data_IF_905084232179
#
_entry.id   IF_905084232179
#
_cell.length_a   1.000
_cell.length_b   1.000
_cell.length_c   1.000
_cell.angle_alpha   90.00
_cell.angle_beta   90.00
_cell.angle_gamma   90.00
#
_symmetry.space_group_name_H-M   'P 1'
#
loop_
_entity.id
_entity.type
_entity.pdbx_description
1 polymer ?
#
# COMPACT_ATOMS: atom_id res chain seq x y z
N UNK A 1 7.41 -3.58 -6.80
CA UNK A 1 7.46 -3.53 -7.90
C UNK A 1 8.33 -3.68 -9.27
N UNK A 2 7.71 -3.97 -9.93
CA UNK A 2 8.40 -4.24 -11.22
C UNK A 2 9.63 -3.42 -11.68
N UNK A 3 10.92 -3.66 -12.47
CA UNK A 3 11.48 -2.88 -13.66
C UNK A 3 10.17 -2.07 -14.32
N UNK A 4 11.02 -1.05 -14.87
CA UNK A 4 10.07 -0.28 -16.11
C UNK A 4 11.49 -0.27 -17.22
N UNK A 5 10.63 0.01 -18.22
CA UNK A 5 11.59 0.44 -18.99
C UNK A 5 11.45 1.30 -19.95
N UNK A 6 12.39 2.31 -20.95
CA UNK A 6 12.01 3.28 -21.62
C UNK A 6 11.69 2.65 -23.01
N UNK A 7 10.18 2.69 -23.79
CA UNK A 7 10.22 2.15 -24.91
C UNK A 7 10.75 2.72 -26.18
N UNK A 8 11.13 3.51 -25.98
CA UNK A 8 12.51 4.79 -26.62
C UNK A 8 13.40 4.02 -26.59
N UNK A 9 14.09 4.02 -25.96
CA UNK A 9 15.93 3.73 -25.69
C UNK A 9 16.28 2.35 -24.51
N UNK A 10 15.23 1.94 -23.95
CA UNK A 10 15.76 0.47 -23.38
C UNK A 10 15.98 0.72 -22.27
N UNK A 11 16.22 2.14 -21.45
CA UNK A 11 16.78 2.53 -20.43
C UNK A 11 15.94 2.23 -19.35
N UNK A 12 16.18 1.19 -17.99
CA UNK A 12 15.69 0.74 -16.83
C UNK A 12 15.29 1.92 -16.37
N UNK A 13 14.05 1.63 -15.79
CA UNK A 13 13.06 3.14 -15.20
C UNK A 13 12.72 2.84 -13.69
N UNK A 14 12.68 3.86 -12.74
CA UNK A 14 12.05 3.91 -11.81
C UNK A 14 10.90 4.06 -11.66
N UNK A 15 9.68 3.87 -10.79
CA UNK A 15 8.43 3.98 -11.01
C UNK A 15 8.00 5.63 -10.37
N UNK A 16 8.69 6.02 -9.87
CA UNK A 16 8.37 7.79 -10.01
C UNK A 16 9.18 8.26 -10.54
N UNK A 17 9.70 7.97 -12.12
CA UNK A 17 10.44 8.54 -13.12
C UNK A 17 9.32 9.80 -13.75
N UNK A 18 9.48 10.56 -14.05
CA UNK A 18 9.13 11.88 -14.72
C UNK A 18 9.62 12.11 -16.42
N UNK A 19 10.76 11.89 -16.58
CA UNK A 19 11.46 12.14 -17.56
C UNK A 19 12.56 10.94 -18.04
N UNK A 20 12.57 10.54 -18.90
CA UNK A 20 13.89 9.49 -19.10
C UNK A 20 15.61 10.00 -19.03
N UNK A 21 16.22 9.91 -18.48
CA UNK A 21 17.76 10.53 -18.31
C UNK A 21 18.63 9.84 -19.28
N UNK A 22 18.34 8.60 -20.03
CA UNK A 22 19.42 8.66 -21.48
C UNK A 22 18.84 9.18 -22.72
N UNK A 23 17.12 9.21 -22.79
CA UNK A 23 16.64 9.80 -24.28
C UNK A 23 15.73 10.99 -23.82
N UNK A 24 15.72 11.65 -22.43
CA UNK A 24 14.60 12.82 -22.45
C UNK A 24 13.43 13.01 -22.60
N UNK A 25 12.64 11.86 -23.28
CA UNK A 25 11.47 11.51 -23.37
C UNK A 25 10.56 11.92 -21.77
N UNK A 26 9.10 12.60 -21.65
CA UNK A 26 8.75 12.72 -20.65
C UNK A 26 8.66 11.55 -20.30
N UNK A 27 7.89 10.73 -19.37
CA UNK A 27 7.06 9.54 -18.46
C UNK A 27 6.43 10.02 -17.95
N UNK A 28 5.49 8.81 -18.16
CA UNK A 28 3.85 8.78 -17.16
C UNK A 28 3.34 7.24 -16.49
N UNK A 29 3.22 7.09 -15.57
CA UNK A 29 2.41 6.13 -15.06
C UNK A 29 1.21 5.57 -16.14
N UNK A 30 1.03 4.58 -16.95
CA UNK A 30 -0.55 4.27 -17.63
C UNK A 30 -0.86 3.12 -17.08
N UNK A 31 -2.10 3.49 -16.21
CA UNK A 31 -2.33 1.99 -15.50
C UNK A 31 -3.23 1.02 -16.02
N UNK A 32 -3.78 1.72 -16.92
CA UNK A 32 -4.12 0.03 -17.76
C UNK A 32 -3.48 -0.92 -18.58
N UNK A 33 -2.02 -0.65 -18.86
CA UNK A 33 -1.08 -1.09 -19.04
C UNK A 33 -0.08 -1.53 -17.70
N UNK A 34 -0.11 -0.95 -16.91
CA UNK A 34 0.49 -1.40 -15.58
C UNK A 34 2.04 -1.11 -15.58
N UNK A 35 2.56 0.17 -16.72
CA UNK A 35 3.50 0.32 -17.17
C UNK A 35 3.73 1.61 -17.19
N UNK A 36 5.57 2.47 -17.14
CA UNK A 36 5.70 3.66 -17.25
C UNK A 36 5.78 3.42 -18.54
N UNK A 37 5.27 4.59 -19.29
CA UNK A 37 5.65 4.93 -20.90
C UNK A 37 6.21 6.42 -21.26
N UNK A 38 7.02 5.80 -22.22
CA UNK A 38 7.24 7.26 -22.64
C UNK A 38 6.33 8.24 -23.77
N UNK A 39 6.25 9.23 -23.44
CA UNK A 39 5.81 10.16 -24.62
C UNK A 39 5.76 10.89 -25.25
N UNK A 40 5.17 11.11 -26.56
CA UNK A 40 5.19 11.95 -27.25
C UNK A 40 4.36 12.75 -27.34
N UNK A 41 5.87 14.62 -27.47
CA UNK A 41 4.76 15.61 -26.99
C UNK A 41 3.80 16.11 -27.76
N UNK A 42 2.87 16.98 -27.45
CA UNK A 42 1.49 17.09 -28.24
C UNK A 42 2.53 18.02 -29.05
N UNK A 43 1.94 17.78 -30.34
CA UNK A 43 2.35 18.95 -31.46
C UNK A 43 1.91 20.41 -31.43
N UNK A 44 2.26 21.21 -32.06
CA UNK A 44 1.66 22.85 -32.13
C UNK A 44 -0.21 22.23 -32.31
N UNK A 45 -0.78 22.79 -31.73
CA UNK A 45 -2.55 22.81 -31.65
C UNK A 45 -3.16 21.58 -31.38
N UNK A 46 -2.12 20.48 -30.66
CA UNK A 46 -3.04 19.50 -30.03
C UNK A 46 -2.83 19.94 -28.10
N UNK A 47 -2.98 21.27 -27.57
CA UNK A 47 -2.84 21.05 -26.58
C UNK A 47 -2.24 20.27 -24.99
N UNK A 48 -2.58 20.13 -24.38
CA UNK A 48 -1.83 19.37 -23.36
C UNK A 48 -2.11 17.42 -23.83
N UNK A 49 -2.33 17.54 -25.32
CA UNK A 49 -2.04 15.66 -25.38
C UNK A 49 -1.34 14.91 -25.42
N UNK A 50 -0.82 13.85 -24.87
CA UNK A 50 0.23 13.20 -25.42
C UNK A 50 -0.49 12.01 -25.65
N UNK A 51 0.82 11.08 -26.42
CA UNK A 51 0.52 9.90 -27.15
C UNK A 51 1.67 8.90 -25.81
N UNK A 52 1.06 8.00 -25.52
CA UNK A 52 1.86 6.80 -25.02
C UNK A 52 2.44 5.92 -26.20
N UNK A 53 3.83 6.32 -25.80
CA UNK A 53 4.67 4.54 -27.16
C UNK A 53 4.14 2.69 -26.49
N UNK A 54 3.83 3.09 -25.49
CA UNK A 54 2.78 1.84 -24.93
C UNK A 54 1.74 1.26 -25.32
N UNK A 55 1.17 2.61 -25.43
CA UNK A 55 -0.38 2.63 -26.41
C UNK A 55 -0.45 3.94 -27.08
N UNK A 56 -0.10 3.18 -28.18
CA UNK A 56 0.13 4.23 -29.61
C UNK A 56 -1.36 5.47 -30.05
N UNK A 57 -2.21 4.19 -30.00
CA UNK A 57 -3.36 4.63 -30.06
C UNK A 57 -4.80 5.29 -29.50
N UNK A 58 -4.32 5.40 -28.15
CA UNK A 58 -4.29 6.13 -26.83
C UNK A 58 -4.08 7.84 -26.81
N UNK A 59 -4.96 8.14 -26.40
CA UNK A 59 -4.43 9.98 -26.22
C UNK A 59 -4.47 9.96 -24.74
N UNK A 60 -3.63 10.78 -23.73
CA UNK A 60 -3.57 10.82 -22.78
C UNK A 60 -3.26 12.44 -22.35
N UNK A 61 -3.70 12.52 -20.87
CA UNK A 61 -3.33 13.85 -20.27
C UNK A 61 -2.43 13.66 -18.92
N UNK A 62 -1.69 14.16 -18.13
CA UNK A 62 -1.15 14.00 -16.86
C UNK A 62 -2.16 14.39 -16.12
N UNK A 63 -2.77 13.71 -14.59
CA UNK A 63 -2.63 13.83 -13.94
C UNK A 63 -3.45 14.97 -13.24
N UNK A 64 -3.94 16.26 -13.05
CA UNK A 64 -4.21 17.31 -12.75
C UNK A 64 -3.05 17.84 -11.64
N UNK A 65 -2.64 16.78 -10.64
CA UNK A 65 -1.81 17.42 -9.34
C UNK A 65 -0.47 16.77 -9.91
N UNK A 66 0.10 16.98 -11.43
CA UNK A 66 1.55 17.11 -11.86
C UNK A 66 1.66 18.46 -11.92
N UNK A 67 1.09 19.24 -11.69
CA UNK A 67 1.30 20.50 -11.67
C UNK A 67 2.03 21.00 -9.93
N UNK A 68 1.74 20.42 -9.46
CA UNK A 68 2.66 20.69 -7.73
C UNK A 68 3.55 19.28 -7.42
N UNK A 69 3.98 18.93 -8.79
CA UNK A 69 5.11 17.64 -8.85
C UNK A 69 4.85 16.59 -8.12
N UNK A 70 3.58 15.81 -7.51
CA UNK A 70 3.29 14.83 -6.89
C UNK A 70 2.70 13.89 -7.64
N UNK A 71 2.56 13.80 -8.86
CA UNK A 71 1.70 12.65 -9.46
C UNK A 71 2.25 12.70 -10.54
N UNK A 72 3.15 11.64 -11.86
CA UNK A 72 3.20 11.59 -12.89
C UNK A 72 2.47 10.23 -13.67
N UNK A 73 1.19 10.23 -13.03
CA UNK A 73 0.10 9.13 -13.84
C UNK A 73 -0.69 9.97 -15.07
N UNK A 74 -0.91 9.42 -15.83
CA UNK A 74 -2.01 9.32 -16.87
C UNK A 74 -3.02 9.00 -17.09
N UNK A 75 -4.01 9.99 -17.27
CA UNK A 75 -5.45 10.25 -17.39
C UNK A 75 -5.57 9.69 -19.09
N UNK A 76 -6.86 9.23 -19.63
CA UNK A 76 -6.89 9.24 -20.89
C UNK A 76 -8.21 10.65 -21.07
N UNK A 77 -7.59 11.18 -22.05
CA UNK A 77 -8.62 12.49 -22.64
C UNK A 77 -10.18 11.96 -22.70
N UNK A 78 -10.60 10.98 -23.03
CA UNK A 78 -11.77 10.21 -22.88
C UNK A 78 -12.68 10.46 -21.17
N UNK A 79 -11.97 10.29 -20.21
CA UNK A 79 -11.74 10.30 -18.94
C UNK A 79 -12.60 11.57 -18.65
N UNK A 80 -13.77 11.70 -18.32
CA UNK A 80 -14.62 12.96 -17.73
C UNK A 80 -13.22 13.60 -16.31
N UNK A 81 -12.82 13.00 -15.64
CA UNK A 81 -12.05 12.95 -14.39
C UNK A 81 -10.19 13.53 -14.54
N UNK A 82 -10.57 14.49 -14.11
CA UNK A 82 -8.82 15.31 -14.12
C UNK A 82 -8.08 14.54 -13.67
N UNK A 83 -8.61 13.92 -11.83
CA UNK A 83 -7.51 13.12 -11.37
C UNK A 83 -7.36 11.76 -11.65
N UNK A 84 -5.64 11.37 -11.58
CA UNK A 84 -6.16 9.67 -12.09
C UNK A 84 -6.63 8.56 -10.67
N UNK A 85 -6.51 7.45 -10.55
CA UNK A 85 -6.81 6.44 -10.01
C UNK A 85 -6.81 6.73 -8.14
N UNK A 86 -5.59 6.86 -8.01
CA UNK A 86 -5.32 7.15 -7.19
C UNK A 86 -5.35 8.73 -6.40
N UNK A 87 -5.00 9.78 -7.45
CA UNK A 87 -5.60 11.53 -6.84
C UNK A 87 -6.91 11.70 -6.83
N UNK A 88 -7.95 10.88 -6.98
CA UNK A 88 -9.25 10.94 -7.09
C UNK A 88 -9.64 10.60 -6.11
N UNK A 89 -8.87 9.88 -5.42
CA UNK A 89 -9.12 9.83 -3.57
C UNK A 89 -8.87 10.67 -2.85
N UNK A 90 -8.00 11.91 -3.41
CA UNK A 90 -7.78 12.58 -2.47
C UNK A 90 -9.17 13.69 -1.97
N UNK A 91 -9.85 13.77 -0.40
CA UNK A 91 -10.88 14.41 -0.18
C UNK A 91 -10.20 15.73 0.26
N UNK A 92 -8.93 15.91 1.18
CA UNK A 92 -8.39 16.82 1.89
C UNK A 92 -6.79 16.87 1.65
N UNK A 93 -6.23 17.98 0.89
CA UNK A 93 -5.01 17.94 0.80
C UNK A 93 -4.36 19.32 1.97
N UNK A 94 -3.02 19.02 2.32
CA UNK A 94 -2.74 20.45 3.07
C UNK A 94 -2.94 22.01 2.69
N UNK A 95 -2.21 22.73 2.73
CA UNK A 95 -2.34 24.13 2.77
C UNK A 95 -0.72 24.10 1.92
N UNK A 96 -0.81 24.40 0.41
CA UNK A 96 0.86 24.43 -0.13
C UNK A 96 1.04 25.85 -0.19
N UNK A 97 0.71 26.34 0.49
CA UNK A 97 1.36 27.77 0.96
C UNK A 97 2.83 27.77 1.53
N UNK A 98 3.12 27.16 1.88
CA UNK A 98 4.09 26.47 2.71
C UNK A 98 4.86 25.15 2.05
N UNK A 99 6.02 25.65 1.98
CA UNK A 99 7.51 24.88 0.56
C UNK A 99 7.04 23.38 1.67
N UNK A 100 7.05 23.34 3.24
CA UNK A 100 7.68 22.78 3.75
C UNK A 100 6.28 21.36 3.49
N UNK A 101 4.98 21.99 3.54
CA UNK A 101 3.78 21.20 3.12
C UNK A 101 3.68 20.58 1.99
N UNK A 102 4.35 21.55 0.66
CA UNK A 102 4.20 20.91 -0.21
C UNK A 102 5.31 19.50 -0.27
N UNK A 103 6.62 19.80 0.16
CA UNK A 103 7.56 18.54 0.05
C UNK A 103 7.03 17.57 0.43
N UNK A 104 6.36 17.72 1.99
CA UNK A 104 5.73 16.55 2.72
C UNK A 104 4.79 15.79 2.28
N UNK A 105 3.99 16.30 1.24
CA UNK A 105 3.02 15.63 0.72
C UNK A 105 3.14 14.89 -0.67
N UNK A 106 4.52 15.46 -1.34
CA UNK A 106 5.17 14.72 -2.43
C UNK A 106 6.11 13.44 -1.81
N UNK A 107 6.32 13.31 -0.82
CA UNK A 107 6.50 11.85 -0.12
C UNK A 107 5.38 10.98 0.04
N UNK A 108 4.40 11.90 0.42
CA UNK A 108 3.28 10.90 1.24
C UNK A 108 2.46 10.37 -0.15
N UNK A 109 2.46 11.23 -1.15
CA UNK A 109 1.83 10.91 -2.38
C UNK A 109 2.07 10.01 -3.41
N UNK A 110 3.77 9.84 -2.79
CA UNK A 110 5.03 8.91 -3.41
C UNK A 110 4.53 7.48 -2.99
N UNK A 111 4.00 7.70 -1.87
CA UNK A 111 3.93 6.22 -0.77
C UNK A 111 2.47 5.89 -1.40
N UNK A 112 1.44 6.75 -1.44
CA UNK A 112 0.06 6.48 -1.76
C UNK A 112 0.29 5.83 -3.30
N UNK A 113 0.83 6.36 -4.14
CA UNK A 113 1.14 5.72 -5.68
C UNK A 113 1.10 4.43 -5.18
N UNK A 114 2.32 3.87 -4.59
CA UNK A 114 2.81 2.46 -4.68
C UNK A 114 1.91 2.31 -3.47
N UNK A 115 1.53 2.73 -2.64
CA UNK A 115 0.12 1.24 -2.11
C UNK A 115 -0.82 1.09 -3.18
N UNK A 116 -1.39 1.86 -4.39
CA UNK A 116 -2.15 1.93 -5.52
C UNK A 116 -2.17 0.99 -6.34
N UNK A 117 -0.84 0.93 -6.86
CA UNK A 117 -0.54 0.12 -7.86
C UNK A 117 -0.34 -1.07 -7.15
N UNK A 118 -0.12 -1.23 -6.18
CA UNK A 118 -0.65 -3.13 -5.23
C UNK A 118 -1.71 -3.05 -5.59
N UNK A 119 -3.01 -2.38 -5.08
CA UNK A 119 -4.02 -2.20 -4.98
C UNK A 119 -4.80 -3.17 -6.34
N UNK A 120 -4.32 -1.82 -7.16
CA UNK A 120 -4.61 -1.65 -8.55
C UNK A 120 -3.65 -3.61 -9.34
N UNK A 121 -3.00 -4.33 -8.96
CA UNK A 121 -2.32 -5.32 -9.00
C UNK A 121 -3.14 -6.51 -8.63
N UNK A 122 -4.06 -6.60 -7.83
CA UNK A 122 -4.18 -7.10 -6.67
C UNK A 122 -5.77 -7.28 -7.06
N UNK A 123 -6.26 -6.49 -8.09
CA UNK A 123 -7.73 -6.04 -8.42
C UNK A 123 -8.75 -6.13 -7.29
N UNK A 124 -8.41 -5.36 -6.20
CA UNK A 124 -8.58 -5.08 -5.06
C UNK A 124 -9.89 -3.80 -5.59
N UNK A 125 -11.34 -3.99 -4.78
CA UNK A 125 -11.92 -2.61 -5.23
C UNK A 125 -12.02 -1.48 -4.75
N UNK A 126 -11.68 -0.43 -5.42
CA UNK A 126 -11.30 0.86 -5.28
C UNK A 126 -12.66 1.80 -5.87
N UNK A 127 -13.74 2.00 -4.62
CA UNK A 127 -14.97 2.28 -4.73
C UNK A 127 -14.39 4.04 -3.89
N UNK A 128 -14.66 5.19 -4.84
CA UNK A 128 -14.86 6.57 -4.28
C UNK A 128 -16.39 7.08 -3.31
N UNK A 129 -15.55 7.78 -2.58
CA UNK A 129 -16.77 8.77 -1.81
C UNK A 129 -17.78 9.08 -2.86
N UNK A 130 -18.03 9.34 -3.60
CA UNK A 130 -18.43 9.91 -5.12
C UNK A 130 -19.48 9.04 -4.98
N UNK A 131 -18.65 7.60 -5.46
CA UNK A 131 -19.60 6.11 -5.86
C UNK A 131 -20.73 5.83 -4.40
N UNK A 132 -19.68 5.96 -3.03
CA UNK A 132 -20.67 5.29 -1.89
C UNK A 132 -20.07 5.58 -0.98
N UNK A 133 -21.11 6.76 0.08
CA UNK A 133 -20.66 6.86 1.68
C UNK A 133 -19.29 7.07 2.08
N UNK A 134 -19.34 5.56 2.43
CA UNK A 134 -18.19 5.06 2.76
C UNK A 134 -17.22 4.52 1.97
N UNK A 135 -17.10 4.76 0.96
CA UNK A 135 -15.75 4.88 -0.34
C UNK A 135 -14.56 4.95 0.42
N UNK A 136 -13.52 4.93 -0.14
CA UNK A 136 -12.26 5.00 0.15
C UNK A 136 -11.55 6.36 -0.32
N UNK A 137 -11.42 7.60 0.79
CA UNK A 137 -10.89 8.61 0.97
C UNK A 137 -9.81 9.20 1.12
N UNK A 138 -8.77 9.98 1.16
CA UNK A 138 -7.76 10.04 1.79
C UNK A 138 -7.30 11.71 2.23
N UNK A 139 -7.53 11.97 3.96
CA UNK A 139 -7.60 13.57 3.51
C UNK A 139 -5.74 13.78 4.84
N UNK A 140 -4.68 14.52 4.50
CA UNK A 140 -3.43 14.88 4.50
C UNK A 140 -3.54 16.21 5.19
N UNK A 141 -3.57 16.04 6.55
CA UNK A 141 -3.48 17.12 7.59
C UNK A 141 -2.11 17.50 8.28
N UNK A 142 -2.03 18.57 8.16
CA UNK A 142 -0.45 19.45 8.81
C UNK A 142 -1.53 19.76 10.33
N UNK A 143 -0.42 19.61 11.30
CA UNK A 143 -0.76 20.15 12.83
C UNK A 143 -0.62 22.13 12.46
N UNK A 144 -1.92 21.84 13.21
CA UNK A 144 -2.08 23.67 13.55
C UNK A 144 -0.97 24.49 13.09
N UNK A 145 -1.18 25.90 12.84
CA UNK A 145 0.07 26.57 13.45
C UNK A 145 0.31 26.88 14.56
N UNK A 146 1.31 26.92 15.78
CA UNK A 146 1.75 27.83 16.61
C UNK A 146 0.66 28.99 16.81
N UNK A 147 0.32 29.03 18.19
CA UNK A 147 -1.09 30.05 18.86
C UNK A 147 -2.45 30.12 17.90
N UNK A 148 -2.79 28.88 17.16
CA UNK A 148 -4.25 28.83 16.66
C UNK A 148 -4.83 28.05 17.62
N UNK A 149 -5.83 28.15 18.35
CA UNK A 149 -7.40 27.52 19.11
C UNK A 149 -7.45 26.25 18.76
N UNK A 150 -6.59 25.54 17.59
CA UNK A 150 -7.23 24.22 17.28
C UNK A 150 -6.56 23.06 18.31
N UNK A 151 -7.51 22.19 19.18
CA UNK A 151 -6.82 21.69 20.16
C UNK A 151 -6.42 20.36 20.28
N UNK A 152 -6.87 19.76 19.28
CA UNK A 152 -6.74 18.45 19.04
C UNK A 152 -5.69 18.28 18.23
N UNK A 153 -4.62 17.23 18.50
CA UNK A 153 -3.82 16.77 17.32
C UNK A 153 -4.09 15.90 16.01
N UNK A 154 -3.31 16.10 15.31
CA UNK A 154 -4.00 15.19 14.07
C UNK A 154 -3.10 13.87 13.95
N UNK A 155 -4.03 12.93 14.41
CA UNK A 155 -4.03 11.14 14.43
C UNK A 155 -4.24 11.07 13.18
N UNK A 156 -2.91 10.09 12.83
CA UNK A 156 -3.37 9.06 11.69
C UNK A 156 -4.37 7.90 11.84
N UNK A 157 -4.87 7.56 11.13
CA UNK A 157 -5.47 6.67 11.31
C UNK A 157 -7.14 6.46 10.50
N UNK A 158 -8.01 5.29 10.68
CA UNK A 158 -8.82 4.74 9.35
C UNK A 158 -10.70 5.10 10.44
N UNK A 159 -11.30 5.77 9.21
CA UNK A 159 -13.18 6.05 10.31
C UNK A 159 -13.52 6.06 8.94
N UNK A 160 -14.87 5.16 8.96
CA UNK A 160 -15.58 5.26 7.81
C UNK A 160 -15.41 5.56 6.27
N UNK A 161 -14.56 4.64 6.24
CA UNK A 161 -13.53 4.82 4.63
C UNK A 161 -12.63 5.72 4.29
N UNK A 162 -12.09 7.13 5.27
CA UNK A 162 -11.59 7.63 5.51
C UNK A 162 -10.22 7.25 6.20
N UNK A 163 -9.06 7.28 5.39
CA UNK A 163 -7.72 7.38 5.88
C UNK A 163 -7.02 8.46 6.12
N UNK A 164 -6.93 9.06 7.29
CA UNK A 164 -6.52 10.70 7.61
C UNK A 164 -4.69 9.46 8.02
N UNK A 165 -3.77 10.88 6.99
CA UNK A 165 -2.22 11.15 7.79
C UNK A 165 -1.81 12.20 7.79
N UNK A 166 -1.21 12.53 9.28
CA UNK A 166 -0.69 12.98 9.61
C UNK A 166 0.47 13.55 8.29
N UNK A 167 0.68 15.06 8.10
CA UNK A 167 2.18 15.28 7.18
C UNK A 167 2.95 15.52 8.20
N UNK A 168 3.49 15.58 9.61
CA UNK A 168 4.54 15.82 10.08
C UNK A 168 5.21 13.84 9.99
N UNK A 169 4.11 12.57 9.56
CA UNK A 169 4.71 11.76 9.40
C UNK A 169 5.60 11.56 7.58
N UNK A 170 5.53 12.63 6.94
CA UNK A 170 6.31 12.46 6.10
C UNK A 170 7.98 13.05 6.18
N UNK A 171 8.06 13.97 7.49
CA UNK A 171 9.65 14.00 8.22
C UNK A 171 10.24 12.79 8.64
N UNK A 172 11.54 12.58 8.18
CA UNK A 172 12.04 11.46 8.15
C UNK A 172 12.50 11.81 10.10
N UNK A 173 12.78 12.27 10.74
CA UNK A 173 13.04 13.08 11.83
C UNK A 173 12.26 12.63 12.58
N UNK A 174 10.77 13.00 12.42
CA UNK A 174 9.88 13.22 13.32
C UNK A 174 9.34 11.25 13.26
N UNK A 175 9.26 10.98 12.02
CA UNK A 175 9.26 9.46 11.90
C UNK A 175 10.10 8.85 12.99
N UNK A 176 11.27 8.92 12.88
CA UNK A 176 12.29 8.13 13.66
C UNK A 176 12.17 7.94 15.05
N UNK A 177 11.54 9.31 15.65
CA UNK A 177 11.14 10.07 16.77
C UNK A 177 10.00 8.98 17.61
N UNK A 178 9.13 8.69 16.72
CA UNK A 178 8.05 8.57 17.00
C UNK A 178 8.23 6.99 17.03
N UNK A 179 9.00 6.13 15.85
CA UNK A 179 9.22 4.49 15.75
C UNK A 179 10.36 4.29 17.49
N UNK A 180 11.14 5.78 18.03
CA UNK A 180 12.10 5.22 18.83
C UNK A 180 10.93 5.04 20.34
N UNK A 181 10.10 5.86 20.18
CA UNK A 181 9.46 6.68 21.09
C UNK A 181 8.17 5.20 21.79
N UNK A 182 7.41 4.79 20.73
CA UNK A 182 6.86 3.50 20.80
C UNK A 182 7.59 1.82 20.69
N UNK A 183 9.19 2.29 20.26
CA UNK A 183 9.61 0.89 20.33
C UNK A 183 9.10 -0.14 19.20
N UNK A 184 8.74 0.72 17.95
CA UNK A 184 8.79 0.24 16.87
C UNK A 184 9.70 -0.40 16.58
N UNK A 185 10.49 -1.67 15.65
CA UNK A 185 10.95 -1.90 15.03
C UNK A 185 11.67 -1.36 13.37
N UNK A 186 10.03 -1.34 12.95
CA UNK A 186 10.21 -0.73 11.67
C UNK A 186 9.09 0.37 11.37
N UNK A 187 9.14 1.43 10.89
CA UNK A 187 8.25 2.19 10.59
C UNK A 187 8.12 3.35 8.89
N UNK A 188 7.80 3.31 8.36
CA UNK A 188 7.40 4.21 7.55
C UNK A 188 6.02 4.25 6.55
N UNK A 189 6.41 5.74 5.69
CA UNK A 189 4.95 5.85 4.99
C UNK A 189 3.82 4.94 4.68
N UNK A 190 4.97 3.89 3.76
CA UNK A 190 4.05 3.18 2.99
C UNK A 190 3.34 1.90 3.76
N UNK A 191 4.61 1.57 4.88
CA UNK A 191 3.82 1.02 6.38
C UNK A 191 2.47 1.41 6.57
N UNK A 192 2.40 2.60 7.28
CA UNK A 192 1.01 3.28 7.53
C UNK A 192 0.40 3.25 6.49
N UNK A 193 0.48 3.46 5.25
CA UNK A 193 -0.95 3.40 4.45
C UNK A 193 -1.41 2.10 4.22
N UNK A 194 -0.57 1.01 3.97
CA UNK A 194 -0.73 -0.54 4.02
C UNK A 194 -1.49 -1.00 5.33
N UNK A 195 -1.04 -0.40 6.43
CA UNK A 195 -1.66 -0.65 7.80
C UNK A 195 -3.14 0.05 7.94
N UNK A 196 -3.90 1.21 7.31
CA UNK A 196 -4.62 2.02 7.30
C UNK A 196 -5.53 1.42 6.37
N UNK A 197 -5.49 0.89 5.25
CA UNK A 197 -5.97 0.49 3.75
C UNK A 197 -6.49 -0.83 4.48
N UNK A 198 -6.01 -1.65 5.54
CA UNK A 198 -6.45 -3.06 5.96
C UNK A 198 -7.83 -2.76 6.75
N UNK A 199 -7.68 -1.36 7.35
CA UNK A 199 -9.01 -1.66 8.32
C UNK A 199 -9.98 -0.98 7.18
N UNK A 200 -9.92 -0.29 6.08
CA UNK A 200 -10.72 0.05 5.10
C UNK A 200 -11.62 -1.44 4.26
N UNK A 201 -10.30 -2.42 4.37
CA UNK A 201 -10.74 -3.65 3.38
C UNK A 201 -11.22 -4.57 4.28
N UNK A 202 -11.11 -4.80 5.65
CA UNK A 202 -12.09 -5.65 6.70
C UNK A 202 -13.54 -5.13 6.74
N UNK A 203 -13.31 -3.71 6.60
CA UNK A 203 -14.88 -3.29 6.56
C UNK A 203 -15.89 -3.86 5.21
N UNK A 204 -14.68 -3.48 4.18
CA UNK A 204 -15.34 -3.78 2.88
C UNK A 204 -15.65 -5.71 2.38
N UNK A 205 -14.74 -6.31 3.04
CA UNK A 205 -14.49 -7.79 2.75
C UNK A 205 -14.88 -8.36 3.40
N UNK A 206 -14.86 -8.14 4.95
CA UNK A 206 -15.01 -9.26 6.04
C UNK A 206 -16.44 -8.93 6.81
N UNK A 207 -16.53 -7.79 7.64
CA UNK A 207 -17.61 -7.57 8.88
C UNK A 207 -18.67 -7.61 8.15
N UNK A 208 -19.17 -7.83 6.86
CA UNK A 208 -20.55 -8.36 6.59
C UNK A 208 -20.77 -9.65 5.54
N UNK A 209 -19.75 -10.06 5.38
CA UNK A 209 -19.63 -11.57 4.48
C UNK A 209 -19.43 -12.99 5.28
N UNK A 210 -20.00 -14.28 4.83
CA UNK A 210 -19.04 -15.14 5.16
C UNK A 210 -17.55 -15.24 5.85
N UNK A 211 -16.74 -14.55 5.97
CA UNK A 211 -15.62 -14.40 6.19
C UNK A 211 -15.37 -14.13 7.74
N UNK A 212 -15.78 -13.28 8.20
CA UNK A 212 -16.44 -12.94 9.37
C UNK A 212 -16.26 -13.69 11.04
N UNK A 213 -16.64 -15.22 10.65
CA UNK A 213 -17.41 -16.39 11.63
C UNK A 213 -15.21 -17.07 11.84
N UNK A 214 -14.72 -16.91 10.04
CA UNK A 214 -13.18 -17.10 10.29
C UNK A 214 -12.10 -16.24 10.66
N UNK A 215 -12.77 -15.07 10.49
CA UNK A 215 -11.78 -14.18 11.10
C UNK A 215 -11.63 -14.13 12.45
N UNK A 216 -12.77 -14.55 13.30
CA UNK A 216 -12.82 -14.83 14.44
C UNK A 216 -12.06 -15.97 14.95
N UNK A 217 -12.29 -16.72 14.36
CA UNK A 217 -11.49 -17.86 14.53
C UNK A 217 -9.80 -17.30 14.58
N UNK A 218 -9.52 -17.20 13.67
CA UNK A 218 -8.27 -16.86 13.46
C UNK A 218 -7.48 -15.49 13.78
N UNK A 219 -8.13 -14.36 14.52
CA UNK A 219 -7.91 -13.36 14.87
C UNK A 219 -8.40 -13.01 16.53
N UNK A 220 -9.62 -13.53 16.88
CA UNK A 220 -10.21 -13.20 17.85
C UNK A 220 -11.38 -12.41 17.88
N UNK A 221 -12.20 -12.43 18.68
CA UNK A 221 -13.55 -11.64 18.96
C UNK A 221 -13.04 -9.43 18.70
N UNK A 222 -13.24 -9.38 17.70
CA UNK A 222 -13.45 -8.10 17.34
C UNK A 222 -14.41 -7.20 18.11
N UNK A 223 -15.27 -7.74 18.41
CA UNK A 223 -16.02 -6.29 18.98
C UNK A 223 -15.54 -6.38 20.89
N UNK A 224 -14.65 -6.78 20.91
CA UNK A 224 -13.58 -6.71 22.11
C UNK A 224 -13.74 -4.48 22.19
N UNK A 225 -13.51 -4.03 23.42
CA UNK A 225 -13.38 -2.54 23.56
C UNK A 225 -12.36 -2.19 23.21
N UNK A 226 -11.86 -1.84 21.80
CA UNK A 226 -10.85 -1.07 21.33
C UNK A 226 -9.90 0.23 22.11
N UNK A 227 -11.16 1.02 23.17
CA UNK A 227 -10.05 1.84 24.01
C UNK A 227 -9.89 1.23 25.42
N UNK A 228 -10.22 0.54 25.65
CA UNK A 228 -9.78 -0.40 26.69
C UNK A 228 -8.89 -1.46 26.11
N UNK A 229 -8.14 -2.00 25.30
CA UNK A 229 -7.55 -2.90 24.71
C UNK A 229 -6.59 -1.54 24.45
N UNK A 230 -6.72 -0.35 23.75
CA UNK A 230 -5.30 -0.03 23.30
C UNK A 230 -4.44 1.45 24.56
N UNK A 231 -5.82 1.43 25.94
CA UNK A 231 -5.15 2.11 27.28
C UNK A 231 -4.13 0.90 27.66
N UNK A 232 -4.68 -0.56 27.75
CA UNK A 232 -4.22 -1.84 28.45
C UNK A 232 -3.11 -1.50 27.69
N UNK A 233 -2.93 -1.69 26.31
CA UNK A 233 -1.41 -1.65 25.68
C UNK A 233 -0.55 -1.40 26.21
N UNK A 234 -0.42 -0.03 26.27
CA UNK A 234 -0.02 1.33 26.56
C UNK A 234 0.70 1.34 28.12
N UNK A 235 -0.61 0.40 28.89
CA UNK A 235 -0.15 1.19 30.32
C UNK A 235 0.62 -0.57 30.88
N UNK A 236 0.30 -1.40 30.25
CA UNK A 236 0.73 -2.71 30.48
C UNK A 236 1.99 -3.42 29.62
N UNK A 237 2.03 -3.05 28.08
CA UNK A 237 2.69 -3.53 27.14
C UNK A 237 1.97 -4.76 26.37
N UNK A 238 2.73 -5.16 25.33
CA UNK A 238 2.14 -6.28 24.99
C UNK A 238 2.66 -7.62 25.65
N UNK A 239 1.74 -8.60 25.44
CA UNK A 239 1.81 -10.11 26.29
C UNK A 239 2.92 -10.72 26.08
N UNK A 240 3.40 -11.29 27.19
CA UNK A 240 5.11 -11.75 27.00
C UNK A 240 5.00 -13.06 25.94
N UNK A 241 3.93 -13.35 25.37
CA UNK A 241 4.25 -14.42 23.76
C UNK A 241 3.85 -14.16 23.20
N UNK A 242 3.45 -12.61 22.65
CA UNK A 242 3.16 -12.02 21.76
C UNK A 242 4.25 -12.66 20.46
N UNK A 243 5.37 -12.67 20.52
CA UNK A 243 6.68 -13.06 19.40
C UNK A 243 5.95 -14.85 18.90
N UNK A 244 5.24 -15.47 19.57
CA UNK A 244 5.01 -16.85 19.44
C UNK A 244 3.40 -16.54 18.32
N UNK A 245 2.52 -15.45 18.50
CA UNK A 245 1.26 -15.28 18.07
C UNK A 245 1.14 -14.08 17.39
N UNK A 246 1.80 -12.70 17.24
CA UNK A 246 1.54 -12.20 16.45
C UNK A 246 2.82 -11.83 15.72
N UNK A 247 2.85 -10.55 14.46
CA UNK A 247 3.68 -10.04 13.57
C UNK A 247 4.44 -9.24 14.29
N UNK A 248 3.83 -8.54 14.99
CA UNK A 248 4.46 -7.23 15.72
C UNK A 248 4.05 -7.11 17.14
N UNK A 249 4.33 -6.38 18.36
CA UNK A 249 3.77 -6.03 19.48
C UNK A 249 2.55 -5.75 18.91
N UNK A 250 2.40 -4.73 18.82
CA UNK A 250 1.33 -3.89 18.67
C UNK A 250 0.13 -4.98 17.54
N UNK A 251 0.11 -5.47 16.92
CA UNK A 251 -0.48 -6.65 16.32
C UNK A 251 -1.31 -6.71 17.70
N UNK A 252 -0.89 -7.16 18.70
CA UNK A 252 -1.44 -7.68 20.09
C UNK A 252 -2.23 -6.77 20.60
N UNK A 253 -3.05 -5.94 20.67
CA UNK A 253 -3.93 -4.66 20.91
C UNK A 253 -5.13 -5.21 20.80
N UNK A 254 -5.44 -5.33 19.48
CA UNK A 254 -6.97 -5.45 19.27
C UNK A 254 -6.50 -6.94 17.56
N UNK A 255 -7.65 -7.52 17.45
CA UNK A 255 -8.31 -8.33 16.38
C UNK A 255 -8.08 -7.40 15.27
N UNK A 256 -8.43 -6.02 15.15
CA UNK A 256 -8.75 -5.52 14.01
C UNK A 256 -6.78 -4.55 13.65
N UNK A 257 -5.85 -4.82 14.87
CA UNK A 257 -4.60 -4.31 14.37
C UNK A 257 -3.76 -5.43 13.80
N UNK A 258 -3.92 -6.64 14.55
CA UNK A 258 -3.55 -8.08 14.54
C UNK A 258 -3.61 -8.03 12.57
N UNK A 259 -5.04 -8.27 12.50
CA UNK A 259 -5.49 -8.00 10.65
C UNK A 259 -4.70 -6.98 10.19
N UNK A 260 -4.47 -6.14 10.41
CA UNK A 260 -4.56 -4.73 9.50
C UNK A 260 -2.73 -4.53 9.40
N UNK A 261 -1.61 -5.30 10.05
CA UNK A 261 -0.14 -5.58 10.75
C UNK A 261 -0.15 -6.84 9.57
N UNK A 262 -1.06 -7.63 10.06
CA UNK A 262 -0.76 -9.18 9.06
C UNK A 262 -1.18 -8.52 7.26
N UNK A 263 -2.19 -7.94 6.89
CA UNK A 263 -2.22 -7.23 5.84
C UNK A 263 -1.20 -6.43 4.96
N UNK A 264 -0.39 -5.35 5.95
CA UNK A 264 0.72 -4.84 5.80
C UNK A 264 1.74 -4.84 5.71
N UNK A 265 2.02 -6.75 6.42
CA UNK A 265 3.42 -7.67 6.07
C UNK A 265 3.16 -8.27 4.57
N UNK A 266 1.86 -8.58 4.44
CA UNK A 266 1.77 -9.45 3.06
C UNK A 266 1.68 -8.75 2.18
N UNK A 267 1.29 -7.27 2.28
CA UNK A 267 1.97 -6.38 0.82
C UNK A 267 3.23 -6.12 1.13
N UNK A 268 4.09 -6.46 1.67
CA UNK A 268 5.58 -6.16 1.95
C UNK A 268 6.06 -7.29 1.09
N UNK A 269 5.70 -8.49 1.21
CA UNK A 269 6.34 -9.96 0.78
C UNK A 269 6.22 -9.78 -0.63
N UNK A 270 4.47 -9.62 -0.99
CA UNK A 270 4.27 -9.51 -2.17
C UNK A 270 5.03 -8.22 -3.31
N UNK A 271 4.95 -6.89 -2.93
CA UNK A 271 5.51 -6.12 -3.55
C UNK A 271 7.03 -6.53 -3.33
N UNK A 272 7.49 -6.91 -2.68
CA UNK A 272 9.59 -7.17 -2.75
C UNK A 272 9.58 -8.39 -3.02
N UNK A 273 8.80 -9.36 -3.66
CA UNK A 273 8.78 -10.44 -4.42
C UNK A 273 8.67 -10.20 -5.72
N UNK A 274 8.15 -9.16 -6.11
CA UNK A 274 7.54 -8.95 -7.24
C UNK A 274 8.61 -8.21 -8.11
N UNK A 275 9.36 -7.06 -6.87
CA UNK A 275 10.93 -6.58 -7.43
C UNK A 275 12.32 -7.55 -7.43
N UNK A 276 12.13 -8.54 -6.61
CA UNK A 276 12.79 -9.62 -6.76
C UNK A 276 12.88 -10.44 -7.94
N UNK A 277 11.62 -10.42 -8.16
CA UNK A 277 11.60 -11.31 -9.16
C UNK A 277 11.57 -10.53 -10.82
N UNK A 278 11.74 -9.47 -10.65
CA UNK A 278 11.99 -8.30 -11.95
C UNK A 278 13.56 -8.39 -12.18
N UNK A 279 14.27 -8.37 -10.79
CA UNK A 279 16.01 -8.09 -10.88
C UNK A 279 16.54 -9.92 -11.04
N UNK A 280 15.37 -11.13 -11.50
CA UNK A 280 16.08 -12.12 -11.18
C UNK A 280 16.47 -12.85 -10.09
N UNK A 281 16.43 -12.05 -8.69
CA UNK A 281 16.91 -12.67 -7.59
C UNK A 281 17.19 -14.17 -7.46
N UNK A 282 18.27 -14.80 -7.33
CA UNK A 282 18.29 -15.95 -6.16
C UNK A 282 19.30 -16.07 -5.31
N UNK A 283 18.48 -16.55 -4.54
CA UNK A 283 19.55 -17.05 -3.03
C UNK A 283 20.08 -18.33 -3.18
N UNK A 284 21.45 -18.24 -2.84
CA UNK A 284 21.95 -19.86 -3.08
C UNK A 284 23.06 -19.66 -2.13
N UNK A 285 22.64 -20.09 -0.89
CA UNK A 285 23.83 -20.04 0.56
C UNK A 285 24.79 -20.82 0.01
N UNK A 286 26.27 -20.77 0.55
CA UNK A 286 27.31 -21.54 0.22
C UNK A 286 27.47 -21.97 1.87
N UNK A 287 27.14 -23.11 2.59
CA UNK A 287 27.23 -23.25 3.50
C UNK A 287 26.38 -25.47 3.47
N UNK A 288 26.90 -25.54 4.46
CA UNK A 288 26.65 -27.34 4.25
C UNK A 288 25.28 -27.85 4.18
N UNK A 289 24.46 -26.65 5.38
CA UNK A 289 22.85 -26.62 5.70
C UNK A 289 22.33 -25.49 5.54
N UNK A 290 22.91 -25.16 3.84
CA UNK A 290 21.95 -24.06 3.05
C UNK A 290 20.70 -24.01 2.34
N UNK A 291 20.84 -25.33 2.10
CA UNK A 291 19.72 -25.70 1.47
C UNK A 291 18.20 -25.36 1.53
N UNK A 292 17.67 -25.21 2.87
CA UNK A 292 16.59 -24.77 3.35
C UNK A 292 16.73 -23.21 3.22
N UNK A 293 17.27 -22.79 2.37
CA UNK A 293 17.33 -21.29 2.40
C UNK A 293 17.90 -20.68 1.03
N UNK A 294 17.83 -21.77 -0.18
CA UNK A 294 17.28 -21.66 -1.58
C UNK A 294 16.40 -21.34 -1.34
N UNK A 295 16.48 -20.18 -2.53
CA UNK A 295 15.52 -19.93 -3.01
C UNK A 295 15.80 -19.54 -4.87
N UNK A 296 14.80 -19.62 -5.87
CA UNK A 296 15.08 -18.54 -7.49
C UNK A 296 13.25 -18.15 -7.25
N UNK A 297 13.53 -16.78 -7.45
CA UNK A 297 12.14 -16.21 -7.29
C UNK A 297 11.77 -15.61 -8.63
N UNK A 298 11.52 -16.77 -9.36
CA UNK A 298 10.81 -16.72 -10.86
C UNK A 298 8.99 -16.90 -11.00
N UNK A 299 8.47 -16.50 -10.50
CA UNK A 299 7.25 -16.18 -10.34
C UNK A 299 6.42 -15.17 -9.69
N UNK A 300 5.22 -14.69 -10.29
CA UNK A 300 4.14 -13.94 -10.15
C UNK A 300 4.08 -13.92 -8.95
N UNK A 301 4.28 -12.98 -7.67
CA UNK A 301 3.84 -12.95 -6.82
C UNK A 301 2.19 -13.04 -6.14
N UNK A 302 1.51 -11.93 -6.85
CA UNK A 302 0.14 -11.56 -7.34
C UNK A 302 -0.36 -12.98 -7.31
N UNK A 303 -0.20 -13.25 -8.42
CA UNK A 303 -1.01 -14.95 -8.55
C UNK A 303 -0.51 -16.45 -7.56
N UNK A 304 0.67 -16.62 -7.30
CA UNK A 304 0.89 -16.96 -6.89
C UNK A 304 0.45 -17.61 -5.25
N UNK A 305 0.78 -19.11 -5.04
CA UNK A 305 0.11 -19.58 -3.55
C UNK A 305 1.04 -18.84 -2.21
N UNK A 306 0.24 -18.95 -1.26
CA UNK A 306 0.65 -18.42 0.16
C UNK A 306 1.97 -19.23 0.42
N UNK A 307 2.17 -20.62 0.29
CA UNK A 307 2.99 -21.20 0.76
C UNK A 307 4.82 -20.92 -0.22
N UNK A 308 3.72 -20.29 -1.58
CA UNK A 308 5.33 -20.38 -2.53
C UNK A 308 5.88 -18.76 -2.09
N UNK A 309 4.56 -17.86 -1.80
CA UNK A 309 5.38 -16.62 -1.18
C UNK A 309 5.95 -17.18 0.03
N UNK A 310 5.59 -17.59 1.09
CA UNK A 310 6.46 -17.36 2.43
C UNK A 310 7.38 -18.54 2.49
N UNK A 311 8.10 -19.41 1.27
CA UNK A 311 9.44 -20.33 1.21
C UNK A 311 9.88 -19.37 0.27
N UNK A 312 9.48 -18.35 -0.47
CA UNK A 312 10.59 -17.29 -1.22
C UNK A 312 10.69 -16.03 -0.36
N UNK A 313 9.93 -16.30 0.38
CA UNK A 313 10.44 -14.83 1.50
C UNK A 313 10.87 -14.93 2.71
N UNK A 314 10.90 -16.05 3.05
CA UNK A 314 11.94 -16.29 4.29
C UNK A 314 13.42 -16.53 3.89
N UNK A 315 14.02 -16.97 3.10
CA UNK A 315 15.88 -16.74 2.29
C UNK A 315 15.41 -15.91 1.76
N UNK A 316 15.33 -14.81 0.87
CA UNK A 316 14.99 -13.39 0.63
C UNK A 316 15.52 -12.54 1.59
N UNK A 317 14.41 -12.96 2.70
CA UNK A 317 14.76 -11.74 4.09
C UNK A 317 16.13 -11.86 4.85
N UNK A 318 16.36 -13.30 4.57
CA UNK A 318 17.48 -13.63 5.52
C UNK A 318 18.93 -12.87 4.89
N UNK A 319 18.75 -13.27 3.18
CA UNK A 319 19.48 -12.48 2.63
C UNK A 319 19.66 -11.06 2.66
N UNK A 320 18.42 -10.82 2.66
CA UNK A 320 18.74 -8.95 2.74
C UNK A 320 19.36 -8.16 4.10
N UNK A 321 18.72 -9.41 5.04
CA UNK A 321 19.40 -8.41 6.11
C UNK A 321 20.92 -8.80 7.10
N UNK A 322 21.05 -9.81 5.92
CA UNK A 322 22.61 -10.00 6.07
C UNK A 322 23.47 -9.14 5.01
N UNK A 323 22.73 -8.89 4.34
CA UNK A 323 23.41 -7.25 3.15
C UNK A 323 23.59 -5.78 3.96
N UNK A 324 22.34 -6.04 4.57
CA UNK A 324 22.33 -4.86 5.06
C UNK A 324 23.30 -4.64 6.41
N UNK A 325 23.06 -5.95 7.46
CA UNK A 325 24.06 -5.68 8.42
C UNK A 325 25.49 -5.62 8.35
N UNK A 326 26.07 -5.89 6.79
CA UNK A 326 27.16 -5.88 6.29
C UNK A 326 27.33 -4.23 6.15
N UNK A 327 26.47 -3.69 5.66
CA UNK A 327 26.49 -2.62 5.47
C UNK A 327 26.92 -1.43 7.04
N UNK A 328 26.64 -1.97 7.83
CA UNK A 328 26.86 -1.60 9.55
C UNK A 328 25.14 -0.57 9.36
N UNK A 329 24.12 -1.52 8.49
CA UNK A 329 22.51 -0.83 8.64
C UNK A 329 21.78 -1.98 9.93
N UNK A 330 20.64 -1.29 10.27
CA UNK A 330 19.57 -2.73 10.88
C UNK A 330 19.06 -3.85 9.72
N UNK A 331 18.01 -4.27 10.16
CA UNK A 331 17.71 -5.60 9.46
C UNK A 331 16.64 -5.34 8.42
N UNK A 332 16.82 -4.98 7.67
CA UNK A 332 15.72 -4.66 6.49
C UNK A 332 14.50 -5.45 6.95
N UNK A 333 13.95 -6.09 7.04
CA UNK A 333 12.87 -6.58 7.56
C UNK A 333 12.99 -7.71 8.89
N UNK A 334 12.98 -6.91 10.12
CA UNK A 334 13.58 -7.60 11.47
C UNK A 334 12.08 -8.69 12.17
N UNK A 335 11.53 -9.10 11.22
CA UNK A 335 9.93 -9.40 12.10
C UNK A 335 10.54 -10.98 11.70
N UNK A 336 9.95 -11.94 12.75
CA UNK A 336 9.63 -13.62 12.17
C UNK A 336 8.97 -13.90 12.11
N UNK A 337 8.56 -14.63 11.49
CA UNK A 337 7.24 -15.29 10.55
C UNK A 337 7.34 -16.55 11.40
N UNK A 338 5.92 -16.24 12.52
CA UNK A 338 5.88 -17.82 12.95
C UNK A 338 4.41 -18.57 12.76
N UNK A 339 4.61 -20.51 12.53
CA UNK A 339 3.39 -20.53 12.17
C UNK A 339 2.21 -19.97 12.55
N UNK A 340 1.57 -19.68 13.47
CA UNK A 340 0.39 -18.99 13.71
C UNK A 340 0.20 -17.39 12.74
N UNK A 341 1.19 -16.99 12.70
CA UNK A 341 1.34 -15.50 11.96
C UNK A 341 1.18 -16.31 10.11
N UNK A 342 1.34 -17.31 10.01
CA UNK A 342 1.57 -17.94 8.79
C UNK A 342 0.30 -18.14 8.41
N UNK A 343 -0.88 -18.63 9.21
CA UNK A 343 -1.94 -18.75 9.64
C UNK A 343 -3.38 -17.44 9.07
N UNK A 344 -2.22 -16.11 9.62
CA UNK A 344 -2.92 -15.37 9.76
C UNK A 344 -2.86 -14.82 8.14
N UNK A 345 -1.32 -14.79 7.69
CA UNK A 345 -1.43 -14.32 6.12
C UNK A 345 -1.70 -15.10 5.68
N UNK A 346 -2.31 -16.45 5.56
CA UNK A 346 -3.16 -17.44 4.74
C UNK A 346 -4.84 -16.71 4.68
N UNK A 347 -4.97 -16.49 5.61
CA UNK A 347 -6.44 -15.87 5.75
C UNK A 347 -6.64 -14.62 4.67
N UNK A 348 -5.44 -13.89 4.96
CA UNK A 348 -5.21 -12.31 4.63
C UNK A 348 -5.50 -13.00 2.49
N UNK A 349 -4.36 -13.75 2.27
CA UNK A 349 -4.19 -14.09 0.85
C UNK A 349 -5.43 -14.58 0.18
N UNK A 350 -6.41 -15.22 1.44
CA UNK A 350 -8.00 -15.83 0.99
C UNK A 350 -9.21 -14.89 1.01
N UNK A 351 -8.67 -13.84 1.51
CA UNK A 351 -9.73 -12.49 1.13
C UNK A 351 -9.23 -11.56 -0.17
N UNK A 352 -7.78 -11.84 -0.25
CA UNK A 352 -7.65 -11.08 -1.40
C UNK A 352 -7.75 -11.75 -2.69
N UNK A 353 -7.52 -13.34 -2.30
CA UNK A 353 -7.69 -14.14 -3.55
C UNK A 353 -8.96 -14.87 -3.40
N UNK A 354 -9.97 -14.80 -3.37
CA UNK A 354 -11.52 -15.95 -3.03
C UNK A 354 -11.60 -16.62 -4.19
N UNK A 355 -11.97 -17.57 -4.43
CA UNK A 355 -11.89 -18.66 -5.69
C UNK A 355 -12.64 -18.35 -6.18
N UNK A 356 -12.31 -18.78 -7.38
CA UNK A 356 -13.97 -18.12 -8.58
C UNK A 356 -15.09 -18.04 -8.65
N UNK A 357 -15.80 -19.39 -7.74
CA UNK A 357 -16.82 -18.96 -7.06
C UNK A 357 -17.20 -18.18 -6.27
N UNK A 358 -16.55 -17.61 -5.77
CA UNK A 358 -16.36 -16.83 -4.11
C UNK A 358 -16.24 -15.12 -4.68
N UNK A 359 -15.86 -14.77 -5.70
CA UNK A 359 -15.87 -13.57 -6.61
C UNK A 359 -17.65 -13.32 -6.71
N UNK A 360 -18.03 -13.74 -7.20
CA UNK A 360 -19.35 -14.23 -8.23
C UNK A 360 -20.46 -13.70 -6.93
N UNK A 361 -20.15 -14.67 -5.69
CA UNK A 361 -21.05 -14.31 -4.30
C UNK A 361 -20.72 -12.72 -3.85
N UNK A 362 -19.47 -12.72 -3.62
CA UNK A 362 -18.93 -11.39 -2.93
C UNK A 362 -19.78 -10.40 -4.07
N UNK A 363 -19.21 -9.97 -4.93
CA UNK A 363 -19.71 -8.93 -6.19
C UNK A 363 -21.06 -8.97 -6.08
N UNK A 364 -22.11 -10.06 -5.75
CA UNK A 364 -23.54 -10.08 -5.66
C UNK A 364 -24.05 -9.52 -4.70
N UNK A 365 -23.09 -9.88 -3.07
CA UNK A 365 -23.20 -9.00 -2.09
C UNK A 365 -23.17 -7.39 -2.23
N UNK A 366 -22.23 -7.06 -2.57
CA UNK A 366 -21.46 -5.50 -3.21
C UNK A 366 -22.54 -4.69 -4.02
N UNK A 367 -23.15 -5.46 -4.93
CA UNK A 367 -24.38 -5.27 -5.75
C UNK A 367 -25.77 -4.82 -4.90
N UNK A 368 -25.87 -6.38 -4.16
CA UNK A 368 -26.98 -6.23 -3.43
C UNK A 368 -27.45 -5.03 -2.38
N UNK A 369 -26.39 -4.94 -1.66
CA UNK A 369 -25.99 -3.68 -0.60
C UNK A 369 -26.46 -2.22 -1.43
N UNK A 370 -25.82 -1.83 -2.93
CA UNK A 370 -25.77 -0.76 -3.73
C UNK A 370 -27.34 -0.73 -4.28
N UNK A 371 -28.13 -2.12 -4.18
CA UNK A 371 -29.55 -1.67 -4.22
C UNK A 371 -30.39 -1.66 -3.06
N UNK A 372 -30.21 -2.09 -1.72
CA UNK A 372 -30.95 -1.97 -0.68
C UNK A 372 -30.09 -0.58 -0.01
N UNK A 373 -29.72 0.25 -0.38
CA UNK A 373 -29.50 1.51 -0.28
C UNK A 373 -29.92 2.42 -1.02
N UNK A 374 -29.80 2.57 -2.35
CA UNK A 374 -30.72 3.27 -3.55
C UNK A 374 -32.00 2.99 -4.17
N UNK A 375 -32.77 2.52 -3.01
CA UNK A 375 -34.26 2.77 -3.11
C UNK A 375 -35.24 3.93 -2.31
N UNK A 376 -35.19 4.95 -3.10
CA UNK A 376 -36.34 5.69 -1.97
C UNK A 376 -37.54 5.11 -2.74
N UNK A 377 -38.55 5.13 -2.02
CA UNK A 377 -40.21 4.80 -2.20
C UNK A 377 -40.91 6.12 -2.92
#
# INVERSE_FOLDING_TARGET
MKLFECQHCGQPLYFENVRCESCGHSLGYLPSKETITALVAPRKGDGKTWKALAEPKGRYRYCANVQHGVCNWLVSVDSPEEFCFACRHNRTIPNLSTLENLANWQKIEIAKHRLFYTLLKLRLPLTTRAEDPDGLAFDFLAAPAEGTHATAPVLTGHAHGVITINLAEADDAERERQRSQMAEPYRTLLGHFRHEIAHYYWDRLIALSPLLEKFREVFGDERQDYNEALQRHYAQGPPGDWPQRFVSAYASVHPWEDFSETWAHYFHMVDTLETAAAFGLQVRPRVKKGAGLATAIDFDPHTASIDRIVDAWLPLTFAANSINRSMGQPDLYPFVLRPAVIVKLTFVHECIHPARGARGALRAVLNGLKRAVGAPS
#
